data_IF_338196165184
#
_entry.id   IF_338196165184
#
_cell.length_a   1.000
_cell.length_b   1.000
_cell.length_c   1.000
_cell.angle_alpha   90.00
_cell.angle_beta   90.00
_cell.angle_gamma   90.00
#
_symmetry.space_group_name_H-M   'P 1'
#
loop_
_entity.id
_entity.type
_entity.pdbx_description
1 polymer ?
#
# COMPACT_ATOMS: atom_id res chain seq x y z
N UNK A 1 -20.59 -0.55 6.25
CA UNK A 1 -19.12 -0.16 5.95
C UNK A 1 -19.31 1.31 4.67
N UNK A 2 -19.11 2.42 5.67
CA UNK A 2 -19.30 3.74 4.34
C UNK A 2 -18.59 3.58 3.45
N UNK A 3 -19.15 3.44 2.36
CA UNK A 3 -19.24 3.64 0.76
C UNK A 3 -18.86 5.22 0.46
N UNK A 4 -17.21 5.39 1.19
CA UNK A 4 -16.73 6.40 0.99
C UNK A 4 -16.43 6.66 -0.61
N UNK A 5 -17.04 8.10 -0.93
CA UNK A 5 -16.85 8.41 -2.34
C UNK A 5 -15.57 8.41 -2.54
N UNK A 6 -14.01 8.76 -1.75
CA UNK A 6 -13.03 9.00 -2.33
C UNK A 6 -12.13 6.90 -2.52
N UNK A 7 -12.95 5.81 -1.89
CA UNK A 7 -12.54 4.86 -1.67
C UNK A 7 -13.11 4.42 -3.12
N UNK A 8 -14.02 4.61 -3.55
CA UNK A 8 -14.92 4.58 -4.59
C UNK A 8 -14.20 5.00 -6.06
N UNK A 9 -13.97 6.13 -6.27
CA UNK A 9 -12.58 6.98 -7.18
C UNK A 9 -11.32 6.32 -7.11
N UNK A 10 -11.17 5.92 -5.75
CA UNK A 10 -9.79 4.52 -5.88
C UNK A 10 -9.97 3.76 -6.83
N UNK A 11 -11.41 3.10 -6.71
CA UNK A 11 -11.16 1.55 -7.15
C UNK A 11 -11.74 1.89 -8.89
N UNK A 12 -12.42 3.07 -9.04
CA UNK A 12 -12.75 3.14 -10.30
C UNK A 12 -11.67 4.06 -11.22
N UNK A 13 -10.88 4.38 -10.65
CA UNK A 13 -9.22 4.38 -11.23
C UNK A 13 -8.17 3.36 -11.43
N UNK A 14 -8.54 2.57 -10.49
CA UNK A 14 -7.27 1.24 -10.49
C UNK A 14 -7.99 0.49 -12.45
N UNK A 15 -9.01 0.50 -11.83
CA UNK A 15 -9.84 -0.23 -13.32
C UNK A 15 -9.48 0.11 -14.05
N UNK A 16 -9.27 2.10 -14.55
CA UNK A 16 -8.69 2.21 -15.78
C UNK A 16 -7.90 1.83 -16.17
N UNK A 17 -6.93 2.15 -15.04
CA UNK A 17 -5.27 2.21 -15.02
C UNK A 17 -5.01 0.54 -15.75
N UNK A 18 -5.64 -0.55 -15.33
CA UNK A 18 -5.74 -2.05 -16.44
C UNK A 18 -6.14 -1.73 -17.33
N UNK A 19 -7.19 -1.59 -17.38
CA UNK A 19 -8.07 -1.39 -19.03
C UNK A 19 -6.72 -0.24 -20.13
N UNK A 20 -6.26 0.65 -19.78
CA UNK A 20 -4.98 1.24 -19.92
C UNK A 20 -3.40 0.26 -20.02
N UNK A 21 -3.20 -0.51 -19.32
CA UNK A 21 -2.22 -1.44 -19.30
C UNK A 21 -2.51 -2.61 -19.89
N UNK A 22 -3.33 -3.04 -20.12
CA UNK A 22 -3.95 -4.12 -21.19
C UNK A 22 -4.13 -4.00 -22.65
N UNK A 23 -4.20 -2.91 -22.62
CA UNK A 23 -4.02 -2.10 -24.10
C UNK A 23 -3.16 -1.91 -24.75
N UNK A 24 -1.84 -1.43 -23.58
CA UNK A 24 -0.12 -1.40 -24.53
C UNK A 24 -0.22 -2.68 -24.54
N UNK A 25 -0.46 -3.98 -23.51
CA UNK A 25 -0.33 -5.09 -23.68
C UNK A 25 -0.94 -5.85 -24.89
N UNK A 26 -1.77 -5.26 -25.32
CA UNK A 26 -2.51 -5.96 -27.06
C UNK A 26 -1.80 -5.40 -27.75
N UNK A 27 -1.76 -4.20 -27.50
CA UNK A 27 -1.19 -3.15 -29.09
C UNK A 27 0.48 -3.58 -29.20
N UNK A 28 1.30 -4.12 -28.10
CA UNK A 28 2.74 -4.55 -28.07
C UNK A 28 2.70 -5.80 -28.75
N UNK A 29 1.53 -6.87 -28.87
CA UNK A 29 1.69 -8.05 -29.18
C UNK A 29 1.54 -8.00 -31.02
N UNK A 30 0.42 -6.81 -30.87
CA UNK A 30 0.39 -7.18 -32.51
C UNK A 30 1.07 -6.20 -33.14
N UNK A 31 1.84 -5.15 -32.85
CA UNK A 31 2.78 -4.61 -33.36
C UNK A 31 3.93 -3.89 -32.62
N UNK A 32 5.26 -4.60 -32.05
CA UNK A 32 5.41 -4.25 -30.78
C UNK A 32 6.93 -2.55 -31.57
N UNK A 33 7.06 -1.56 -30.84
CA UNK A 33 6.82 -0.08 -31.63
C UNK A 33 6.10 0.29 -32.23
N UNK A 34 5.16 -0.19 -32.79
CA UNK A 34 4.46 0.62 -33.77
C UNK A 34 3.44 1.76 -33.43
N UNK A 35 2.97 2.72 -34.28
CA UNK A 35 2.32 3.59 -34.06
C UNK A 35 0.96 3.79 -33.10
N UNK A 36 0.10 2.83 -33.05
CA UNK A 36 -1.17 1.99 -31.56
C UNK A 36 -0.35 1.82 -30.27
N UNK A 37 1.00 1.10 -30.18
CA UNK A 37 1.90 0.84 -29.00
C UNK A 37 2.25 2.21 -28.62
N UNK A 38 2.86 3.30 -29.20
CA UNK A 38 3.49 4.31 -29.42
C UNK A 38 2.48 4.89 -28.28
N UNK A 39 1.06 5.04 -29.05
CA UNK A 39 -0.13 5.88 -28.86
C UNK A 39 -0.58 5.32 -27.19
N UNK A 40 -0.57 3.76 -26.69
CA UNK A 40 -0.89 3.31 -25.74
C UNK A 40 -0.59 3.56 -24.89
N UNK A 41 0.98 3.83 -25.04
CA UNK A 41 2.21 3.73 -23.62
C UNK A 41 1.94 5.27 -23.64
N UNK A 42 1.41 6.27 -24.32
CA UNK A 42 1.79 7.96 -24.26
C UNK A 42 0.31 7.91 -22.88
N UNK A 43 -0.72 7.50 -23.46
CA UNK A 43 -1.95 7.86 -22.80
C UNK A 43 -2.03 7.63 -21.75
N UNK A 44 -1.38 6.01 -21.18
CA UNK A 44 -1.54 5.68 -19.85
C UNK A 44 -0.12 6.31 -19.51
N UNK A 45 0.47 6.77 -19.86
CA UNK A 45 1.64 7.71 -19.30
C UNK A 45 1.21 9.47 -18.80
N UNK A 46 0.38 9.76 -19.52
CA UNK A 46 -0.09 10.87 -19.37
C UNK A 46 -1.46 10.63 -18.19
N UNK A 47 -2.09 9.48 -18.05
CA UNK A 47 -2.89 9.66 -17.22
C UNK A 47 -2.63 9.13 -16.09
N UNK A 48 -1.52 8.21 -15.88
CA UNK A 48 -1.21 7.29 -14.72
C UNK A 48 -1.12 8.26 -13.70
N UNK A 49 -0.68 9.55 -13.05
CA UNK A 49 -0.10 10.14 -12.22
C UNK A 49 -2.11 10.47 -11.69
N UNK A 50 -2.54 10.88 -12.45
CA UNK A 50 -3.89 11.84 -12.04
C UNK A 50 -4.87 10.21 -11.68
N UNK A 51 -5.07 8.98 -12.06
CA UNK A 51 -5.71 7.77 -11.51
C UNK A 51 -4.95 7.10 -10.82
N UNK A 52 -3.72 7.26 -10.55
CA UNK A 52 -2.73 6.26 -9.65
C UNK A 52 -3.30 6.70 -7.79
N UNK A 53 -3.38 7.92 -7.78
CA UNK A 53 -3.77 8.71 -6.66
C UNK A 53 -4.94 9.93 -6.98
N UNK A 54 -6.21 9.91 -6.34
CA UNK A 54 -7.04 11.26 -6.48
C UNK A 54 -6.32 12.38 -6.14
N UNK A 55 -5.99 13.40 -7.29
CA UNK A 55 -4.83 14.58 -6.70
C UNK A 55 -3.91 14.41 -7.39
N UNK A 56 -3.23 13.43 -8.00
CA UNK A 56 -2.01 13.34 -8.28
C UNK A 56 -0.89 12.75 -7.02
N UNK A 57 -0.41 10.87 -7.91
CA UNK A 57 0.17 10.34 -7.01
C UNK A 57 1.91 11.07 -6.41
N UNK A 58 2.36 11.86 -7.50
CA UNK A 58 3.32 12.44 -7.31
C UNK A 58 3.17 13.67 -6.39
N UNK A 59 2.41 14.07 -6.35
CA UNK A 59 2.00 15.37 -5.34
C UNK A 59 1.39 14.74 -4.07
N UNK A 60 0.59 13.58 -3.49
CA UNK A 60 0.45 12.96 -2.65
C UNK A 60 1.59 12.59 -2.16
N UNK A 61 2.50 12.21 -2.85
CA UNK A 61 4.22 11.66 -2.49
C UNK A 61 4.61 12.77 -1.80
N UNK A 62 4.60 13.77 -2.65
CA UNK A 62 5.65 14.85 -1.97
C UNK A 62 4.83 15.34 -0.57
N UNK A 63 3.67 15.59 -0.75
CA UNK A 63 2.97 16.14 0.65
C UNK A 63 3.35 15.30 1.84
N UNK A 64 3.22 14.14 1.73
CA UNK A 64 3.77 12.65 2.79
C UNK A 64 5.44 13.52 3.05
N UNK A 65 5.86 13.49 1.62
CA UNK A 65 7.19 13.90 2.36
C UNK A 65 7.80 15.36 3.57
N UNK A 66 6.96 16.25 2.96
CA UNK A 66 6.07 17.29 3.51
C UNK A 66 5.20 17.38 4.98
N UNK A 67 5.26 16.05 5.48
CA UNK A 67 4.93 15.24 6.70
C UNK A 67 3.12 16.36 6.76
N UNK A 68 2.75 16.61 5.81
CA UNK A 68 1.53 17.39 5.82
C UNK A 68 0.15 16.63 6.17
N UNK A 69 -0.29 16.98 7.08
CA UNK A 69 -1.66 16.15 7.99
C UNK A 69 -2.85 15.80 7.16
N UNK A 70 -2.69 16.42 6.25
CA UNK A 70 -4.13 16.46 5.18
C UNK A 70 -3.95 15.89 3.98
N UNK A 71 -2.74 15.10 3.73
CA UNK A 71 -2.78 13.94 3.02
C UNK A 71 -2.56 12.24 3.70
N UNK A 72 -2.73 12.45 5.10
CA UNK A 72 -2.48 11.09 5.77
C UNK A 72 -3.48 10.34 5.81
N UNK A 73 -4.76 11.18 5.51
CA UNK A 73 -5.87 10.58 6.17
C UNK A 73 -6.38 9.71 4.48
N UNK A 74 -6.19 10.99 3.44
CA UNK A 74 -6.42 9.89 1.93
C UNK A 74 -5.53 9.09 1.62
N UNK A 75 -3.91 8.39 2.38
CA UNK A 75 -3.30 7.82 2.20
C UNK A 75 -3.25 6.94 2.90
N UNK A 76 -4.14 6.82 3.81
CA UNK A 76 -4.99 5.51 5.20
C UNK A 76 -5.65 5.07 4.23
N UNK A 77 -6.50 5.88 3.56
CA UNK A 77 -7.67 5.13 2.78
C UNK A 77 -7.49 4.71 1.59
N UNK A 78 -6.12 5.13 1.02
CA UNK A 78 -5.72 4.51 -0.47
C UNK A 78 -5.07 3.20 0.12
N UNK A 79 -4.41 2.71 0.99
CA UNK A 79 -3.99 1.49 1.64
C UNK A 79 -4.83 0.61 2.46
N UNK A 80 -5.98 1.09 2.76
CA UNK A 80 -7.36 0.22 2.65
C UNK A 80 -7.81 0.01 1.66
N UNK A 81 -8.00 0.42 0.81
CA UNK A 81 -8.79 0.37 -0.42
C UNK A 81 -7.85 -0.82 -1.68
N UNK A 82 -6.15 -0.68 -1.45
CA UNK A 82 -5.39 -1.68 -1.88
C UNK A 82 -5.62 -2.45 -3.31
N UNK A 83 -5.62 -0.54 -3.79
CA UNK A 83 -5.96 -0.76 -5.41
C UNK A 83 -4.73 -1.80 -6.27
N UNK A 84 -4.95 -2.67 -7.70
CA UNK A 84 -4.37 -3.54 -7.79
C UNK A 84 -4.14 -2.67 -9.31
N UNK A 85 -2.49 -2.05 -9.67
CA UNK A 85 -2.97 -1.81 -10.80
C UNK A 85 -1.01 -2.01 -11.24
N UNK A 86 -0.77 -1.54 -12.34
CA UNK A 86 0.71 -2.06 -12.93
C UNK A 86 1.39 -0.42 -11.66
N UNK A 87 2.64 -1.33 -11.16
CA UNK A 87 3.04 -0.27 -10.09
C UNK A 87 2.56 0.42 -8.98
N UNK A 88 1.58 -0.37 -8.95
CA UNK A 88 0.51 0.10 -7.60
C UNK A 88 1.27 -0.58 -6.43
N UNK A 89 2.17 -1.45 -5.96
CA UNK A 89 3.01 -2.02 -5.30
C UNK A 89 3.85 -0.95 -5.14
N UNK A 90 4.66 -0.48 -6.02
CA UNK A 90 5.70 0.33 -5.99
C UNK A 90 4.81 2.01 -4.68
N UNK A 91 4.20 2.57 -5.31
CA UNK A 91 3.28 3.55 -5.26
C UNK A 91 3.38 3.33 -3.58
N UNK A 92 2.44 1.37 -2.93
CA UNK A 92 1.74 2.06 -1.65
C UNK A 92 3.61 1.60 -0.83
N UNK A 93 4.68 0.94 -1.11
CA UNK A 93 6.00 1.16 -0.53
C UNK A 93 6.46 2.46 -0.23
N UNK A 94 6.27 3.32 -1.18
CA UNK A 94 6.82 5.20 -1.25
C UNK A 94 5.99 5.28 0.21
N UNK A 95 4.47 5.28 -0.10
CA UNK A 95 3.83 5.92 0.77
C UNK A 95 4.16 5.04 2.59
N UNK A 96 4.39 4.01 2.49
CA UNK A 96 4.32 3.63 4.04
C UNK A 96 5.30 4.05 4.31
N UNK A 97 6.58 3.95 3.85
CA UNK A 97 7.97 4.84 4.11
C UNK A 97 7.81 6.25 4.81
N UNK A 98 7.17 7.16 3.86
CA UNK A 98 6.83 8.19 4.20
C UNK A 98 5.96 8.21 5.35
N UNK A 99 4.70 7.71 5.13
CA UNK A 99 3.71 7.42 6.52
C UNK A 99 4.79 7.20 8.11
N UNK A 100 5.66 6.53 8.07
CA UNK A 100 6.52 6.20 8.90
C UNK A 100 6.88 7.36 9.58
N UNK A 101 6.79 8.39 9.27
CA UNK A 101 7.43 9.90 10.04
C UNK A 101 6.58 10.80 10.14
N UNK A 102 5.12 10.49 9.60
CA UNK A 102 3.83 11.33 9.91
C UNK A 102 3.50 11.49 11.29
N UNK A 103 2.94 12.66 11.63
CA UNK A 103 2.15 12.64 12.92
C UNK A 103 0.81 12.03 13.00
N UNK A 104 0.86 10.80 13.37
CA UNK A 104 -0.20 9.95 13.25
C UNK A 104 -0.93 9.66 14.55
N UNK A 105 -2.20 10.23 14.56
CA UNK A 105 -3.46 10.06 15.61
C UNK A 105 -3.43 8.78 16.00
N UNK A 106 -4.02 8.52 17.21
CA UNK A 106 -4.13 6.87 17.58
C UNK A 106 -4.97 6.14 17.04
N UNK A 107 -6.17 6.69 16.38
CA UNK A 107 -7.10 6.21 15.43
C UNK A 107 -6.69 5.65 13.77
N UNK A 108 -5.87 6.38 13.77
CA UNK A 108 -4.65 6.43 12.24
C UNK A 108 -3.62 4.85 12.65
N UNK A 109 -2.91 5.15 13.57
CA UNK A 109 -2.19 3.96 14.18
C UNK A 109 -2.81 2.63 14.08
N UNK A 110 -4.07 2.73 14.66
CA UNK A 110 -4.82 1.36 14.97
C UNK A 110 -5.41 1.17 13.24
N UNK A 111 -5.75 1.76 12.51
CA UNK A 111 -6.25 1.30 10.90
C UNK A 111 -4.74 0.85 10.45
N UNK A 112 -3.27 1.24 10.48
CA UNK A 112 -2.39 0.73 10.88
C UNK A 112 -1.67 -0.33 10.64
N UNK A 113 -2.23 -0.60 11.86
CA UNK A 113 -2.41 -2.28 12.76
C UNK A 113 -3.44 -2.83 11.47
N UNK A 114 -4.53 -2.68 11.83
CA UNK A 114 -5.06 -3.51 10.88
C UNK A 114 -5.40 -3.73 9.56
N UNK A 115 -4.35 -2.88 8.59
CA UNK A 115 -3.86 -3.18 7.72
C UNK A 115 -2.95 -3.97 7.33
N UNK A 116 -1.31 -4.16 8.87
CA UNK A 116 -0.31 -4.94 8.06
C UNK A 116 -1.09 -6.35 8.37
N UNK A 117 -2.24 -6.65 9.81
CA UNK A 117 -2.79 -8.03 10.32
C UNK A 117 -3.55 -8.27 9.10
N UNK A 118 -4.16 -7.57 8.06
CA UNK A 118 -4.95 -7.56 6.62
C UNK A 118 -3.65 -7.86 5.78
N UNK A 119 -2.72 -7.57 5.51
CA UNK A 119 -1.65 -8.00 4.60
C UNK A 119 -1.04 -9.20 4.74
N UNK A 120 -0.92 -10.01 5.86
CA UNK A 120 -0.08 -11.28 6.18
C UNK A 120 -0.59 -12.12 5.61
N UNK A 121 -2.26 -12.01 5.43
CA UNK A 121 -3.34 -12.93 5.17
C UNK A 121 -3.64 -12.49 3.59
N UNK A 122 -3.87 -12.04 2.89
CA UNK A 122 -4.01 -11.27 1.39
C UNK A 122 -3.15 -10.81 0.89
N UNK A 123 -2.04 -9.91 1.06
CA UNK A 123 -1.42 -9.35 0.15
C UNK A 123 -0.58 -10.28 -0.50
N UNK A 124 -0.32 -10.43 -1.74
CA UNK A 124 0.42 -11.62 -2.58
C UNK A 124 2.13 -10.83 -2.30
N UNK A 125 2.29 -10.11 -2.63
CA UNK A 125 3.14 -9.17 -2.24
C UNK A 125 3.90 -8.70 -0.91
N UNK A 126 5.16 -8.40 -0.94
CA UNK A 126 6.52 -8.56 0.52
C UNK A 126 5.92 -7.17 0.88
N UNK A 127 5.00 -6.29 0.26
CA UNK A 127 4.27 -5.18 0.78
C UNK A 127 3.97 -5.48 2.66
N UNK A 128 3.48 -6.83 2.95
CA UNK A 128 3.51 -6.75 4.47
C UNK A 128 4.95 -6.36 5.01
N UNK A 129 5.91 -6.59 4.42
CA UNK A 129 7.28 -6.20 5.00
C UNK A 129 7.82 -4.91 5.51
N UNK A 130 7.21 -4.64 4.74
CA UNK A 130 6.69 -2.97 4.89
C UNK A 130 5.78 -2.31 5.89
N UNK A 131 4.73 -2.94 5.56
CA UNK A 131 4.21 -2.59 6.72
C UNK A 131 4.64 -2.97 8.23
N UNK A 132 5.15 -4.07 8.08
CA UNK A 132 6.11 -4.51 9.96
C UNK A 132 6.81 -3.32 10.07
N UNK A 133 7.49 -2.87 9.30
CA UNK A 133 8.30 -1.24 9.68
C UNK A 133 7.70 -0.33 10.37
N UNK A 134 6.40 -0.37 10.48
CA UNK A 134 5.38 0.44 11.16
C UNK A 134 5.51 0.02 12.38
N UNK A 135 6.09 -1.07 12.41
CA UNK A 135 6.29 -1.49 13.74
C UNK A 135 6.00 -0.47 15.23
N UNK A 136 7.32 0.20 14.97
CA UNK A 136 7.33 0.93 16.50
C UNK A 136 5.92 2.39 16.68
N UNK A 137 4.90 2.60 15.59
CA UNK A 137 4.13 3.18 15.42
C UNK A 137 3.00 2.88 15.82
N UNK A 138 2.44 1.55 15.66
CA UNK A 138 1.21 1.00 15.65
C UNK A 138 0.94 0.32 16.86
N UNK A 139 -0.21 0.27 17.97
CA UNK A 139 -0.59 -0.41 18.81
C UNK A 139 -0.15 -1.95 18.85
N UNK A 140 1.28 -2.25 19.71
CA UNK A 140 1.76 -3.72 19.36
C UNK A 140 1.01 -4.93 20.06
N UNK A 141 0.25 -4.83 20.88
CA UNK A 141 -0.66 -5.81 21.70
C UNK A 141 -1.36 -7.04 21.26
N UNK A 142 -2.39 -5.91 19.85
CA UNK A 142 -3.09 -6.47 18.98
C UNK A 142 -2.63 -7.08 17.88
N UNK A 143 -1.44 -6.36 17.51
CA UNK A 143 -0.45 -6.99 16.48
C UNK A 143 0.27 -8.55 16.51
N UNK A 144 0.75 -8.65 17.79
CA UNK A 144 1.70 -9.83 18.45
C UNK A 144 0.69 -10.61 18.46
N UNK A 145 -0.66 -10.51 18.99
CA UNK A 145 -1.41 -11.36 19.20
C UNK A 145 -1.99 -12.39 18.39
N UNK A 146 -2.63 -11.30 17.16
CA UNK A 146 -3.01 -11.74 16.10
C UNK A 146 -1.86 -12.73 14.88
N UNK A 147 -0.20 -12.28 15.21
CA UNK A 147 0.22 -12.99 14.59
C UNK A 147 1.16 -14.18 14.92
N UNK A 148 0.73 -14.32 16.52
CA UNK A 148 0.82 -15.77 17.28
C UNK A 148 -0.32 -16.38 17.12
N UNK A 149 -1.33 -16.15 16.23
CA UNK A 149 -2.54 -17.18 16.10
C UNK A 149 -2.34 -17.69 14.49
N UNK A 150 -1.99 -16.52 13.63
CA UNK A 150 -1.25 -17.25 12.66
C UNK A 150 -0.37 -17.69 12.30
N UNK A 151 0.92 -17.99 12.99
CA UNK A 151 1.75 -18.82 13.28
C UNK A 151 1.28 -20.00 13.80
N UNK A 152 0.64 -19.80 14.66
CA UNK A 152 -0.25 -21.85 14.66
C UNK A 152 -1.36 -22.23 13.85
N UNK A 153 -1.51 -21.40 12.76
CA UNK A 153 -2.40 -22.28 11.48
C UNK A 153 -1.84 -23.04 10.48
N UNK A 154 -1.98 -24.02 9.96
CA UNK A 154 -1.52 -24.84 9.23
C UNK A 154 -1.47 -24.57 7.66
N UNK A 155 -1.74 -23.15 7.35
CA UNK A 155 -1.24 -22.53 6.27
C UNK A 155 0.15 -21.85 6.44
N UNK A 156 1.29 -22.72 5.83
CA UNK A 156 2.64 -22.79 6.16
C UNK A 156 2.99 -20.82 5.61
N UNK A 157 2.73 -20.74 4.55
CA UNK A 157 2.73 -18.96 4.10
C UNK A 157 2.79 -17.86 5.05
N UNK A 158 1.01 -18.33 5.83
CA UNK A 158 0.70 -17.21 6.32
C UNK A 158 1.45 -17.22 7.83
N UNK A 159 1.87 -18.18 7.91
CA UNK A 159 2.50 -18.65 9.19
C UNK A 159 4.36 -17.86 9.11
N UNK A 160 4.66 -18.38 7.96
CA UNK A 160 6.08 -17.80 7.67
C UNK A 160 6.14 -16.27 7.77
N UNK A 161 5.11 -15.64 7.27
CA UNK A 161 4.80 -14.27 7.07
C UNK A 161 4.49 -13.70 8.58
N UNK A 162 4.30 -13.87 9.54
CA UNK A 162 3.57 -13.84 10.53
C UNK A 162 4.57 -14.11 11.63
N UNK A 163 5.15 -15.03 11.22
CA UNK A 163 6.89 -14.96 11.86
C UNK A 163 8.02 -14.03 11.70
N UNK A 164 7.96 -13.84 10.40
CA UNK A 164 8.51 -12.75 9.85
C UNK A 164 8.19 -10.82 10.56
N UNK A 165 7.34 -10.48 10.47
CA UNK A 165 6.60 -9.79 11.45
C UNK A 165 6.87 -10.10 12.83
N UNK A 166 6.66 -10.81 13.68
CA UNK A 166 6.74 -10.99 14.99
C UNK A 166 8.82 -10.85 15.06
N UNK A 167 9.38 -10.98 14.15
CA UNK A 167 10.55 -11.18 14.28
C UNK A 167 11.29 -9.36 14.28
N UNK A 168 10.34 -8.97 13.44
CA UNK A 168 10.53 -6.63 12.99
C UNK A 168 10.09 -6.22 14.02
N UNK A 169 8.60 -6.94 14.62
CA UNK A 169 8.60 -6.11 15.91
C UNK A 169 9.17 -6.13 17.10
N UNK A 170 9.86 -7.57 17.52
CA UNK A 170 10.71 -8.06 18.52
C UNK A 170 11.98 -7.17 18.72
N UNK A 171 13.21 -7.05 17.35
CA UNK A 171 14.23 -6.31 17.38
C UNK A 171 14.03 -4.58 17.66
N UNK A 172 12.44 -4.22 16.92
CA UNK A 172 12.13 -2.97 17.40
C UNK A 172 11.87 -2.37 18.92
N UNK A 173 11.50 -3.39 19.47
CA UNK A 173 11.05 -3.53 21.29
C UNK A 173 12.65 -3.10 21.73
N UNK A 174 13.72 -3.96 21.11
CA UNK A 174 14.95 -3.75 21.59
C UNK A 174 15.85 -2.81 21.31
N UNK A 175 15.52 -1.77 20.00
CA UNK A 175 15.99 -0.79 19.63
C UNK A 175 15.59 0.62 19.85
N UNK A 176 14.23 -0.05 20.88
CA UNK A 176 14.15 1.75 21.09
C UNK A 176 14.52 2.10 22.32
N UNK A 177 14.76 3.64 22.23
CA UNK A 177 15.38 4.50 23.23
C UNK A 177 14.86 4.30 24.37
N UNK A 178 15.15 4.20 25.36
CA UNK A 178 14.30 4.28 26.71
C UNK A 178 14.19 5.94 26.88
N UNK A 179 12.50 6.31 26.69
CA UNK A 179 11.98 7.55 26.57
C UNK A 179 11.77 7.73 27.80
#
# INVERSE_FOLDING_TARGET
MTNDSFTRQINENAKLLRELHDRIGETYRKQPHGPEHSAACAEFHNQYDQLAFPGGMQRALARLLEKDKSIIEPTIKYLQADPMYFYSGYAKVKMIRRLKHCPLTPGQRKRLAELLIHSVDHIKHREYQEYARLAHLIPLPNVKKAMQQRVAKCDRIIASRAEYVLNVLSHSLKNKPLR
#
